data_IF_610972687721
#
_entry.id   IF_610972687721
#
_cell.length_a   1.000
_cell.length_b   1.000
_cell.length_c   1.000
_cell.angle_alpha   90.00
_cell.angle_beta   90.00
_cell.angle_gamma   90.00
#
_symmetry.space_group_name_H-M   'P 1'
#
loop_
_entity.id
_entity.type
_entity.pdbx_description
1 polymer ?
#
# COMPACT_ATOMS: atom_id res chain seq x y z
N UNK A 1 -39.03 7.33 -19.06
CA UNK A 1 -38.31 5.75 -18.75
C UNK A 1 -37.33 5.34 -19.48
N UNK A 2 -36.11 5.11 -18.69
CA UNK A 2 -34.77 4.90 -19.02
C UNK A 2 -34.69 3.30 -18.47
N UNK A 3 -34.50 2.63 -19.41
CA UNK A 3 -34.49 1.27 -19.21
C UNK A 3 -32.97 0.45 -18.99
N UNK A 4 -32.88 0.20 -17.70
CA UNK A 4 -31.59 -0.20 -16.75
C UNK A 4 -31.30 -1.72 -17.70
N UNK A 5 -30.77 -1.72 -18.64
CA UNK A 5 -30.41 -3.31 -19.11
C UNK A 5 -29.52 -3.37 -18.10
N UNK A 6 -29.73 -5.02 -17.62
CA UNK A 6 -28.54 -5.65 -16.21
C UNK A 6 -28.12 -6.52 -17.21
N UNK A 7 -26.74 -5.89 -17.08
CA UNK A 7 -25.80 -6.49 -17.94
C UNK A 7 -25.33 -8.02 -17.03
N UNK A 8 -25.75 -9.06 -17.66
CA UNK A 8 -24.92 -10.46 -16.77
C UNK A 8 -24.56 -10.61 -17.70
N UNK A 9 -23.06 -10.76 -16.34
CA UNK A 9 -21.80 -10.94 -16.27
C UNK A 9 -21.15 -12.06 -16.72
N UNK A 10 -20.85 -11.79 -18.19
CA UNK A 10 -20.51 -13.33 -18.79
C UNK A 10 -19.45 -13.96 -17.77
N UNK A 11 -19.66 -15.55 -17.18
CA UNK A 11 -18.84 -16.66 -16.59
C UNK A 11 -17.86 -16.67 -17.31
N UNK A 12 -16.70 -15.78 -17.03
CA UNK A 12 -15.06 -16.03 -17.79
C UNK A 12 -15.33 -17.41 -17.98
N UNK A 13 -15.06 -18.32 -18.93
CA UNK A 13 -14.41 -19.45 -18.75
C UNK A 13 -13.01 -19.97 -18.38
N UNK A 14 -12.86 -20.44 -17.55
CA UNK A 14 -11.57 -20.95 -16.64
C UNK A 14 -10.45 -21.30 -17.98
N UNK A 15 -9.46 -20.14 -18.37
CA UNK A 15 -8.39 -20.61 -19.51
C UNK A 15 -7.69 -21.89 -18.98
N UNK A 16 -7.83 -22.78 -20.11
CA UNK A 16 -7.27 -24.49 -19.97
C UNK A 16 -6.01 -24.22 -21.22
N UNK A 17 -4.93 -24.32 -20.56
CA UNK A 17 -3.91 -24.68 -21.68
C UNK A 17 -3.38 -25.93 -21.63
N UNK A 18 -3.61 -26.17 -22.71
CA UNK A 18 -2.78 -27.53 -23.80
C UNK A 18 -4.36 -28.49 -23.11
N UNK A 19 -5.69 -28.13 -22.87
CA UNK A 19 -6.79 -28.68 -22.28
C UNK A 19 -6.66 -29.23 -20.85
N UNK A 20 -5.62 -28.66 -19.98
CA UNK A 20 -5.36 -29.31 -18.76
C UNK A 20 -6.24 -27.67 -17.76
N UNK A 21 -6.53 -27.42 -16.86
CA UNK A 21 -6.96 -26.16 -15.91
C UNK A 21 -5.88 -26.37 -14.78
N UNK A 22 -5.14 -25.34 -14.83
CA UNK A 22 -4.45 -24.87 -13.96
C UNK A 22 -5.12 -24.33 -12.45
N UNK A 23 -4.80 -24.41 -11.65
CA UNK A 23 -5.41 -24.12 -10.25
C UNK A 23 -5.33 -22.38 -10.21
N UNK A 24 -6.08 -21.54 -9.58
CA UNK A 24 -5.42 -19.89 -9.66
C UNK A 24 -4.19 -19.78 -8.74
N UNK A 25 -3.53 -18.98 -9.35
CA UNK A 25 -2.22 -18.53 -7.57
C UNK A 25 -2.99 -18.35 -6.65
N UNK A 26 -2.36 -18.47 -5.77
CA UNK A 26 -2.42 -18.22 -4.38
C UNK A 26 -1.82 -17.28 -3.92
N UNK A 27 -2.49 -16.65 -2.90
CA UNK A 27 -1.81 -15.06 -2.51
C UNK A 27 -0.73 -15.73 -1.10
N UNK A 28 0.60 -15.81 -1.21
CA UNK A 28 1.28 -16.17 -0.37
C UNK A 28 1.82 -15.32 0.77
N UNK A 29 2.55 -15.24 1.56
CA UNK A 29 3.38 -14.76 2.39
C UNK A 29 4.50 -13.87 2.00
N UNK A 30 5.16 -14.18 1.01
CA UNK A 30 6.00 -13.53 0.16
C UNK A 30 5.42 -12.23 -0.85
N UNK A 31 4.50 -12.80 -1.41
CA UNK A 31 3.07 -11.66 -1.98
C UNK A 31 3.26 -10.58 -1.27
N UNK A 32 3.06 -10.73 -0.09
CA UNK A 32 2.91 -9.47 1.39
C UNK A 32 3.59 -8.80 1.50
N UNK A 33 5.04 -9.10 1.38
CA UNK A 33 6.42 -8.99 1.48
C UNK A 33 7.34 -8.42 0.28
N UNK A 34 6.47 -8.64 -0.87
CA UNK A 34 6.70 -7.78 -2.50
C UNK A 34 6.21 -6.66 -1.88
N UNK A 35 4.85 -6.27 -1.85
CA UNK A 35 4.03 -5.02 -1.48
C UNK A 35 4.33 -4.29 -0.48
N UNK A 36 4.87 -5.04 0.54
CA UNK A 36 5.58 -4.32 1.63
C UNK A 36 7.02 -3.20 1.23
N UNK A 37 7.65 -4.09 0.49
CA UNK A 37 8.84 -3.77 0.27
C UNK A 37 9.47 -3.06 -0.58
N UNK A 38 8.38 -2.99 -2.18
CA UNK A 38 8.06 -2.42 -3.15
C UNK A 38 6.98 -1.20 -2.79
N UNK A 39 6.20 -1.08 -1.93
CA UNK A 39 5.48 -0.23 -2.17
C UNK A 39 5.26 0.34 -0.57
N UNK A 40 5.48 -0.09 0.95
CA UNK A 40 5.27 0.35 1.69
C UNK A 40 6.89 0.96 1.92
N UNK A 41 7.54 0.57 1.82
CA UNK A 41 9.10 1.13 1.63
C UNK A 41 9.56 2.26 1.97
N UNK A 42 9.15 2.64 0.25
CA UNK A 42 9.09 4.15 -0.45
C UNK A 42 8.40 5.22 0.38
N UNK A 43 7.33 4.62 0.61
CA UNK A 43 6.07 5.35 1.81
C UNK A 43 6.47 5.71 3.14
N UNK A 44 6.64 4.91 3.36
CA UNK A 44 7.53 4.59 5.13
C UNK A 44 8.76 5.80 4.70
N UNK A 45 9.64 5.71 3.49
CA UNK A 45 10.79 6.36 3.54
C UNK A 45 10.76 7.53 3.34
N UNK A 46 9.57 8.04 2.54
CA UNK A 46 9.18 9.59 2.16
C UNK A 46 8.41 10.10 3.75
N UNK A 47 7.73 9.18 4.29
CA UNK A 47 7.11 10.11 5.54
C UNK A 47 8.29 10.06 6.71
N UNK A 48 9.27 9.32 6.58
CA UNK A 48 11.20 9.02 7.91
C UNK A 48 10.99 10.65 7.41
N UNK A 49 11.74 10.95 6.14
CA UNK A 49 12.25 12.18 5.64
C UNK A 49 11.51 13.18 6.31
N UNK A 50 10.19 13.54 6.11
CA UNK A 50 9.33 14.73 6.13
C UNK A 50 8.93 14.70 7.68
N UNK A 51 9.52 13.39 8.63
CA UNK A 51 9.13 13.81 10.15
C UNK A 51 10.88 13.89 10.44
N UNK A 52 11.34 13.87 9.77
CA UNK A 52 12.57 14.29 10.26
C UNK A 52 13.25 15.74 10.02
N UNK A 53 12.38 16.88 8.56
CA UNK A 53 12.43 18.05 8.66
C UNK A 53 11.63 18.98 9.10
N UNK A 54 10.65 17.73 9.89
CA UNK A 54 9.91 18.74 10.98
C UNK A 54 10.51 18.55 12.01
N UNK A 55 11.61 17.50 12.83
CA UNK A 55 12.29 17.64 13.99
C UNK A 55 12.97 18.92 13.82
N UNK A 56 13.80 18.75 12.51
CA UNK A 56 14.74 20.07 12.61
C UNK A 56 14.32 21.07 12.58
N UNK A 57 12.94 21.94 11.77
CA UNK A 57 12.50 23.00 11.74
C UNK A 57 12.16 22.83 13.00
N UNK A 58 11.12 22.64 13.95
CA UNK A 58 10.96 22.88 15.25
C UNK A 58 12.20 22.82 16.26
N UNK A 59 12.68 22.01 16.24
CA UNK A 59 13.88 22.04 17.11
C UNK A 59 14.92 23.15 16.80
N UNK A 60 15.35 23.59 15.66
CA UNK A 60 16.20 24.54 15.39
C UNK A 60 15.58 26.18 14.94
N UNK A 61 14.34 26.23 14.74
CA UNK A 61 13.55 27.72 14.17
C UNK A 61 12.68 27.85 15.13
N UNK A 62 11.97 27.23 15.76
CA UNK A 62 10.87 27.45 16.61
C UNK A 62 11.49 27.17 18.19
N UNK A 63 12.44 26.49 18.51
CA UNK A 63 13.07 26.17 19.71
C UNK A 63 12.13 25.23 20.73
N UNK A 64 11.01 24.38 19.71
CA UNK A 64 9.97 24.27 20.43
C UNK A 64 10.47 22.79 20.24
N UNK A 65 9.83 21.69 21.79
CA UNK A 65 10.18 20.57 21.50
C UNK A 65 9.09 19.80 20.61
N UNK A 66 9.40 18.79 20.10
CA UNK A 66 8.67 18.24 18.64
C UNK A 66 8.44 16.40 18.90
N UNK A 67 7.55 15.50 18.72
CA UNK A 67 7.68 14.33 18.20
C UNK A 67 7.50 13.58 19.57
N UNK A 68 8.04 12.39 19.66
CA UNK A 68 8.67 11.35 20.78
C UNK A 68 9.65 12.20 21.44
N UNK A 69 10.45 13.07 21.22
CA UNK A 69 11.65 14.10 22.08
C UNK A 69 11.12 14.66 23.33
N UNK A 70 9.29 15.06 22.89
CA UNK A 70 8.65 15.65 23.94
C UNK A 70 8.28 14.59 24.92
N UNK A 71 8.25 13.31 24.70
CA UNK A 71 7.48 12.38 25.80
C UNK A 71 8.37 11.88 26.99
N UNK A 72 9.64 11.97 26.25
CA UNK A 72 11.30 12.34 26.92
C UNK A 72 11.79 13.19 27.85
N UNK A 73 11.05 13.95 27.90
CA UNK A 73 11.19 15.25 28.55
C UNK A 73 11.79 15.35 29.93
#
# INVERSE_FOLDING_TARGET
MVDIGKRIPRRRRKPSVGGHYLPPPRPTGWAVAIVLLGFGLPVVGVLAVLDLLLYLLFTRVFGLCYGLSCFFG
#
